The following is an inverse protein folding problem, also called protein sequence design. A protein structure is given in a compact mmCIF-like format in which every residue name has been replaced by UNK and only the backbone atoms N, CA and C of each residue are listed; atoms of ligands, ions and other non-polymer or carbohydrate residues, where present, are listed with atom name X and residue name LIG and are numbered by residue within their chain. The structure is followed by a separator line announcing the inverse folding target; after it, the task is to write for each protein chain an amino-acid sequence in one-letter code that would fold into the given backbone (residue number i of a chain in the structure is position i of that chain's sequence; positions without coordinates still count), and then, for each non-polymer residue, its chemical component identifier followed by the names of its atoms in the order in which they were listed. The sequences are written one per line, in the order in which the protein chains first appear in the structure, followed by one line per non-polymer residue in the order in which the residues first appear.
data_IF_966132752216
#
_entry.id   IF_966132752216
#
_cell.length_a   1.000
_cell.length_b   1.000
_cell.length_c   1.000
_cell.angle_alpha   90.00
_cell.angle_beta   90.00
_cell.angle_gamma   90.00
#
_symmetry.space_group_name_H-M   'P 1'
#
loop_
_entity.id
_entity.type
_entity.pdbx_description
1 polymer ?
#
# COMPACT_ATOMS: atom_id res chain seq x y z
N UNK A 1 -1.92 7.16 13.65
CA UNK A 1 -2.20 6.45 12.10
C UNK A 1 -3.16 6.45 11.54
N UNK A 2 -2.94 5.97 10.21
CA UNK A 2 -4.05 6.51 9.21
C UNK A 2 -4.20 4.55 9.05
N UNK A 3 -6.00 4.76 9.26
CA UNK A 3 -6.61 3.60 9.65
C UNK A 3 -7.11 3.19 8.28
N UNK A 4 -7.12 4.29 7.33
CA UNK A 4 -8.19 4.10 5.75
C UNK A 4 -6.50 3.69 5.10
N UNK A 5 -5.30 4.40 5.14
CA UNK A 5 -3.86 3.63 4.59
C UNK A 5 -3.91 2.04 4.47
N UNK A 6 -3.95 2.00 5.90
CA UNK A 6 -3.51 0.20 6.05
C UNK A 6 -4.70 -0.29 5.55
N UNK A 7 -6.05 -0.40 5.31
CA UNK A 7 -7.21 -0.92 4.84
C UNK A 7 -7.25 -0.65 2.95
N UNK A 8 -6.49 0.16 2.34
CA UNK A 8 -6.16 0.38 1.03
C UNK A 8 -5.13 -0.48 0.62
N UNK A 9 -3.94 -0.23 1.46
CA UNK A 9 -2.94 -1.07 1.18
C UNK A 9 -3.38 -2.73 1.33
N UNK A 10 -3.35 -3.42 2.11
CA UNK A 10 -4.22 -4.63 2.34
C UNK A 10 -5.60 -4.51 1.25
N UNK A 11 -6.30 -3.92 0.85
CA UNK A 11 -7.23 -4.25 -0.16
C UNK A 11 -6.62 -4.44 -1.24
N UNK A 12 -5.83 -3.69 -1.44
CA UNK A 12 -4.89 -3.14 -3.75
C UNK A 12 -4.05 -4.80 -3.37
N UNK A 13 -3.55 -5.01 -2.18
CA UNK A 13 -2.50 -6.16 -2.03
C UNK A 13 -3.34 -7.41 -2.23
N UNK A 14 -4.50 -7.73 -1.98
CA UNK A 14 -5.32 -8.92 -1.94
C UNK A 14 -6.47 -8.57 -3.10
N UNK A 15 -6.34 -7.89 -3.54
CA UNK A 15 -7.06 -7.77 -4.80
C UNK A 15 -6.21 -7.87 -6.19
N UNK A 16 -4.84 -7.94 -6.05
CA UNK A 16 -3.62 -8.85 -7.18
C UNK A 16 -3.05 -9.93 -6.87
N UNK A 17 -3.77 -10.55 -5.64
CA UNK A 17 -3.02 -11.85 -5.53
C UNK A 17 -1.90 -11.98 -4.60
N UNK A 18 -1.09 -10.63 -4.65
CA UNK A 18 0.14 -10.81 -4.25
C UNK A 18 0.68 -10.97 -2.79
N UNK A 19 1.83 -11.10 -2.17
CA UNK A 19 2.50 -11.31 -0.91
C UNK A 19 3.08 -9.95 -1.03
N UNK A 20 3.25 -9.82 0.54
CA UNK A 20 3.96 -8.63 1.00
C UNK A 20 5.65 -8.31 0.25
N UNK A 21 6.27 -9.23 -0.03
CA UNK A 21 7.42 -9.46 -0.76
C UNK A 21 7.47 -8.66 -1.88
N UNK A 22 6.24 -9.56 -2.99
CA UNK A 22 5.95 -8.94 -4.17
C UNK A 22 5.27 -7.66 -4.43
N UNK A 23 4.23 -7.45 -3.86
CA UNK A 23 3.67 -6.49 -3.44
C UNK A 23 4.44 -4.71 -3.33
N UNK A 24 5.35 -5.37 -2.12
CA UNK A 24 6.45 -4.01 -1.71
C UNK A 24 7.40 -3.70 -3.08
N UNK A 25 7.95 -4.91 -3.64
CA UNK A 25 8.82 -4.55 -4.61
C UNK A 25 7.94 -3.82 -5.85
N UNK A 26 6.48 -4.25 -5.80
CA UNK A 26 5.78 -3.31 -7.22
C UNK A 26 5.50 -2.16 -6.63
N UNK A 27 5.53 -1.74 -5.51
CA UNK A 27 5.53 -0.50 -4.72
C UNK A 27 6.60 0.64 -4.97
N UNK A 28 8.17 -0.66 -5.37
CA UNK A 28 9.23 0.17 -5.14
C UNK A 28 9.69 0.85 -3.55
N UNK A 29 9.06 -0.11 -2.47
CA UNK A 29 9.91 -0.14 -1.41
C UNK A 29 10.05 -1.24 -0.56
N UNK A 30 10.93 -1.04 0.32
CA UNK A 30 11.18 -2.43 1.34
C UNK A 30 10.35 -2.70 1.75
N UNK A 31 10.54 -4.79 1.58
CA UNK A 31 9.58 -5.18 2.49
C UNK A 31 9.01 -4.76 3.51
N UNK A 32 9.90 -4.68 4.39
CA UNK A 32 9.68 -4.27 6.04
C UNK A 32 8.82 -2.70 6.04
N UNK A 33 8.95 -1.97 5.35
CA UNK A 33 8.15 -0.54 5.18
C UNK A 33 7.05 -0.94 4.95
N UNK A 34 6.73 -1.67 3.79
CA UNK A 34 5.35 -2.17 3.56
C UNK A 34 4.58 -2.85 4.60
N UNK A 35 5.36 -3.81 5.78
CA UNK A 35 4.72 -4.32 6.64
C UNK A 35 4.56 -3.48 7.82
N UNK A 36 5.62 -2.42 7.93
CA UNK A 36 5.26 -1.25 8.89
C UNK A 36 4.12 -0.50 8.71
N UNK A 37 3.87 -0.05 7.44
CA UNK A 37 2.63 0.70 7.16
C UNK A 37 0.92 -0.25 7.13
N UNK A 38 1.16 -1.79 6.81
CA UNK A 38 -0.35 -2.47 7.00
C UNK A 38 -0.22 -3.04 8.46
N UNK A 39 0.59 -2.87 9.35
CA UNK A 39 0.35 -3.10 10.54
C UNK A 39 0.13 -1.78 11.59
N UNK A 40 0.26 -1.12 10.70
CA UNK A 40 -0.40 0.75 11.28
C UNK A 40 1.11 0.51 12.22
N UNK A 41 2.14 0.54 12.00
CA UNK A 41 3.37 1.23 13.12
C UNK A 41 4.30 2.02 12.61
N UNK A 42 4.17 2.47 10.95
CA UNK A 42 4.44 3.34 10.61
C UNK A 42 3.58 3.68 9.55
N UNK A 43 3.26 6.06 9.10
CA UNK A 43 2.60 5.99 7.69
C UNK A 43 3.65 6.93 6.83
N UNK A 44 3.69 6.63 5.85
CA UNK A 44 4.17 7.49 5.02
C UNK A 44 3.53 9.17 5.07
N UNK A 45 4.27 10.09 4.53
CA UNK A 45 3.79 11.44 5.09
C UNK A 45 4.46 12.51 3.72
N UNK A 46 3.49 13.60 3.14
CA UNK A 46 4.34 14.53 2.15
C UNK A 46 3.66 14.38 1.07
N UNK A 47 4.42 14.24 0.10
CA UNK A 47 4.46 13.49 -0.90
C UNK A 47 4.51 11.97 -1.57
N UNK A 48 5.09 11.25 -0.82
CA UNK A 48 5.05 9.96 -0.34
C UNK A 48 3.76 9.30 -0.17
N UNK A 49 3.19 9.64 0.50
CA UNK A 49 1.59 9.72 0.71
C UNK A 49 0.75 9.66 -0.45
N UNK A 50 0.74 11.15 -1.31
CA UNK A 50 0.13 11.24 -2.00
C UNK A 50 0.27 10.47 -2.98
N UNK A 51 1.59 10.05 -3.49
CA UNK A 51 1.86 9.10 -4.76
C UNK A 51 1.38 7.58 -4.25
N UNK A 52 1.44 7.15 -3.13
CA UNK A 52 0.93 6.16 -2.47
C UNK A 52 -0.66 5.79 -2.74
N UNK A 53 -0.89 6.61 -2.17
CA UNK A 53 -2.50 6.90 -2.12
C UNK A 53 -3.59 6.52 -3.66
N UNK A 54 -2.66 7.93 -4.85
CA UNK A 54 -2.56 7.48 -5.82
C UNK A 54 -2.59 6.41 -6.88
N UNK A 55 -1.51 5.48 -6.25
CA UNK A 55 -0.97 3.97 -6.62
C UNK A 55 -1.84 3.02 -6.29
N UNK A 56 -2.85 3.11 -5.19
CA UNK A 56 -3.56 2.46 -4.30
C UNK A 56 -4.95 2.25 -5.29
N UNK A 57 -5.29 4.10 -5.36
CA UNK A 57 -6.68 4.00 -5.88
C UNK A 57 -6.50 3.67 -7.50
N UNK A 58 -5.24 3.46 -8.23
CA UNK A 58 -5.49 3.29 -9.59
C UNK A 58 -5.61 1.78 -9.36
N UNK A 59 -4.86 1.04 -8.52
CA UNK A 59 -5.01 -0.46 -8.40
C UNK A 59 -6.62 -0.54 -8.21
N UNK A 60 -6.75 -0.16 -7.13
CA UNK A 60 -8.79 -0.09 -6.41
C UNK A 60 -9.57 0.01 -7.58
N UNK A 61 -9.25 0.56 -8.77
CA UNK A 61 -10.45 1.21 -9.88
C UNK A 61 -10.49 0.43 -11.12
N UNK A 62 -9.43 -0.40 -11.00
CA UNK A 62 -8.87 -1.02 -12.23
C UNK A 62 -9.65 -2.35 -12.26
N UNK A 63 -10.53 -2.57 -11.49
CA UNK A 63 -11.35 -3.92 -11.40
C UNK A 63 -12.46 -3.65 -12.16
N UNK A 64 -12.88 -2.74 -12.91
CA UNK A 64 -13.91 -2.29 -14.01
C UNK A 64 -13.96 -3.23 -15.36
#
# INVERSE_FOLDING_TARGET
MSKELVRKLKAARELVGETQVVFATRLGVPTRTLIGWENDQRTPRGLALEALNAKLDAILKGKK
#
